data_IF_085592005855
#
_entry.id   IF_085592005855
#
_cell.length_a   1.000
_cell.length_b   1.000
_cell.length_c   1.000
_cell.angle_alpha   90.00
_cell.angle_beta   90.00
_cell.angle_gamma   90.00
#
_symmetry.space_group_name_H-M   'P 1'
#
loop_
_entity.id
_entity.type
_entity.pdbx_description
1 polymer ?
#
# COMPACT_ATOMS: atom_id res chain seq x y z
N UNK A 1 -2.00 0.93 5.34
CA UNK A 1 -2.74 1.93 4.87
C UNK A 1 -2.99 2.65 3.87
N UNK A 2 -3.94 2.66 3.09
CA UNK A 2 -4.03 3.12 1.23
C UNK A 2 -3.67 4.69 1.68
N UNK A 3 -3.34 5.36 0.91
CA UNK A 3 -2.38 6.36 0.92
C UNK A 3 -2.67 6.88 -0.65
N UNK A 4 -2.19 7.80 -0.92
CA UNK A 4 -2.31 9.10 -2.76
C UNK A 4 -2.99 8.98 -3.48
N UNK A 5 -3.57 8.21 -4.41
CA UNK A 5 -4.57 8.67 -5.63
C UNK A 5 -5.65 8.16 -4.48
N UNK A 6 -5.83 7.47 -4.23
CA UNK A 6 -7.01 6.86 -4.26
C UNK A 6 -7.68 7.16 -2.44
N UNK A 7 -6.76 7.08 -1.70
CA UNK A 7 -7.39 7.85 -0.53
C UNK A 7 -7.64 9.61 -0.70
N UNK A 8 -6.97 10.29 -1.65
CA UNK A 8 -6.95 11.54 -2.01
C UNK A 8 -9.13 11.85 -2.52
N UNK A 9 -8.96 10.52 -3.72
CA UNK A 9 -10.72 10.27 -4.30
C UNK A 9 -11.68 10.27 -2.89
N UNK A 10 -11.01 9.31 -2.17
CA UNK A 10 -12.11 8.96 -1.01
C UNK A 10 -12.56 9.55 -0.09
N UNK A 11 -11.14 10.42 0.46
CA UNK A 11 -11.55 11.83 1.86
C UNK A 11 -11.88 13.21 1.15
N UNK A 12 -11.47 13.01 -0.19
CA UNK A 12 -11.88 14.66 -0.68
C UNK A 12 -12.43 14.38 -2.59
N UNK A 13 -11.50 15.08 -3.28
CA UNK A 13 -12.42 15.05 -4.54
C UNK A 13 -11.55 14.12 -5.20
N UNK A 14 -13.01 13.10 -5.86
CA UNK A 14 -12.04 12.45 -6.92
C UNK A 14 -11.16 12.24 -8.04
N UNK A 15 -10.26 12.09 -8.31
CA UNK A 15 -9.46 12.13 -9.40
C UNK A 15 -8.69 11.03 -10.03
N UNK A 16 -8.72 10.31 -11.09
CA UNK A 16 -8.26 9.56 -11.86
C UNK A 16 -6.45 9.37 -11.38
N UNK A 17 -7.01 7.79 -10.80
CA UNK A 17 -5.37 7.60 -10.36
C UNK A 17 -5.03 5.86 -11.49
N UNK A 18 -3.84 5.63 -11.70
CA UNK A 18 -3.76 4.50 -12.53
C UNK A 18 -2.78 3.56 -11.46
N UNK A 19 -2.81 3.44 -10.22
CA UNK A 19 -2.01 2.84 -8.95
C UNK A 19 -3.01 3.04 -8.22
N UNK A 20 -2.39 1.79 -7.04
CA UNK A 20 -2.73 2.26 -5.86
C UNK A 20 -1.59 2.00 -4.59
N UNK A 21 -1.35 2.82 -4.21
CA UNK A 21 -0.51 2.96 -2.83
C UNK A 21 -0.78 3.30 -1.51
N UNK A 22 0.27 2.32 -0.73
CA UNK A 22 -0.31 1.55 0.79
C UNK A 22 1.08 2.14 1.47
N UNK A 23 1.04 2.80 2.68
CA UNK A 23 2.22 3.01 3.49
C UNK A 23 1.35 1.56 4.69
N UNK A 24 2.87 1.12 4.79
CA UNK A 24 2.63 -0.57 5.57
C UNK A 24 4.12 0.40 6.88
N UNK A 25 3.53 -0.59 8.22
CA UNK A 25 4.27 -0.47 9.51
C UNK A 25 5.02 -1.90 9.62
N UNK A 26 5.58 -2.67 9.08
CA UNK A 26 6.04 -4.07 9.07
C UNK A 26 7.53 -4.12 9.66
N UNK A 27 7.94 -5.14 10.38
CA UNK A 27 9.12 -5.45 10.58
C UNK A 27 9.70 -6.01 9.55
N UNK A 28 11.30 -5.75 8.26
CA UNK A 28 11.75 -5.79 7.67
C UNK A 28 11.89 -7.43 7.72
N UNK A 29 12.20 -7.92 9.18
CA UNK A 29 11.83 -9.81 9.01
C UNK A 29 10.91 -10.39 8.23
N UNK A 30 9.80 -9.90 8.07
CA UNK A 30 8.22 -10.18 7.57
C UNK A 30 7.91 -9.59 6.25
N UNK A 31 9.17 -8.70 5.68
CA UNK A 31 8.57 -8.98 4.10
C UNK A 31 8.37 -9.64 2.88
N UNK A 32 9.60 -10.67 3.35
CA UNK A 32 9.44 -12.04 1.98
C UNK A 32 7.77 -12.44 2.59
N UNK A 33 7.57 -12.68 3.91
CA UNK A 33 6.06 -13.54 3.85
C UNK A 33 5.03 -12.63 3.42
N UNK A 34 4.84 -11.25 3.69
CA UNK A 34 3.84 -10.33 3.02
C UNK A 34 4.23 -10.42 1.49
N UNK A 35 5.04 -10.21 0.64
CA UNK A 35 5.31 -10.65 -0.47
C UNK A 35 4.73 -12.03 -0.73
N UNK A 36 4.79 -12.97 -0.28
CA UNK A 36 4.39 -14.55 -0.80
C UNK A 36 2.92 -14.41 -0.20
N UNK A 37 1.95 -13.83 0.60
CA UNK A 37 1.24 -13.59 0.96
C UNK A 37 0.58 -13.05 -0.36
N UNK A 38 0.86 -11.84 -0.73
CA UNK A 38 0.46 -11.33 -1.69
C UNK A 38 -0.09 -11.59 -2.95
N UNK A 39 0.51 -13.03 -3.12
CA UNK A 39 0.19 -13.29 -4.47
C UNK A 39 -0.52 -14.19 -4.58
N UNK A 40 -1.40 -14.38 -2.99
CA UNK A 40 -2.41 -15.40 -3.14
C UNK A 40 -3.84 -14.53 -3.26
N UNK A 41 -3.32 -13.07 -3.77
CA UNK A 41 -4.78 -12.04 -4.31
C UNK A 41 -4.18 -11.80 -6.06
N UNK A 42 -3.28 -12.33 -6.20
CA UNK A 42 -2.95 -12.48 -7.72
C UNK A 42 -1.80 -10.80 -7.59
N UNK A 43 -1.78 -10.50 -6.71
CA UNK A 43 -0.39 -8.99 -6.58
C UNK A 43 1.00 -10.10 -6.96
N UNK A 44 2.30 -9.56 -7.73
CA UNK A 44 3.02 -10.00 -7.80
C UNK A 44 4.20 -8.86 -7.75
N UNK A 45 5.39 -9.12 -7.56
CA UNK A 45 5.62 -8.16 -7.65
C UNK A 45 6.45 -7.79 -9.14
N UNK A 46 6.53 -6.77 -9.22
CA UNK A 46 6.69 -5.97 -11.04
C UNK A 46 7.79 -5.96 -11.64
N UNK A 47 9.20 -5.93 -10.42
CA UNK A 47 10.83 -5.66 -10.74
C UNK A 47 11.30 -7.06 -10.46
N UNK A 48 12.50 -7.40 -11.11
CA UNK A 48 13.24 -8.42 -10.54
C UNK A 48 13.71 -8.15 -8.79
N UNK A 49 14.18 -9.10 -8.54
CA UNK A 49 14.86 -9.16 -7.02
C UNK A 49 14.09 -7.80 -5.84
N UNK A 50 12.81 -7.67 -6.05
CA UNK A 50 11.84 -6.90 -5.64
C UNK A 50 11.94 -6.58 -3.80
N UNK A 51 12.50 -7.90 -2.64
CA UNK A 51 12.77 -7.89 -1.71
C UNK A 51 14.09 -7.12 -1.49
N UNK A 52 14.44 -7.06 -2.57
CA UNK A 52 16.67 -6.63 -2.55
C UNK A 52 16.40 -4.87 -2.65
N UNK A 53 15.26 -4.85 -3.56
CA UNK A 53 15.10 -3.31 -4.20
C UNK A 53 13.92 -2.94 -3.15
N UNK A 54 13.27 -3.18 -2.35
CA UNK A 54 12.72 -2.93 -1.34
C UNK A 54 13.79 -2.50 -0.04
N UNK A 55 14.69 -3.22 0.18
CA UNK A 55 15.18 -3.24 1.64
C UNK A 55 16.19 -1.64 1.17
N UNK A 56 16.64 -1.46 0.03
CA UNK A 56 17.17 -0.51 -0.67
C UNK A 56 15.98 1.08 -0.30
N UNK A 57 15.33 0.93 -1.32
CA UNK A 57 14.00 1.94 -1.19
C UNK A 57 12.92 2.36 -0.36
N UNK A 58 12.96 1.37 0.80
CA UNK A 58 11.66 1.50 1.41
C UNK A 58 10.24 0.81 0.65
N UNK A 59 10.32 1.05 -0.95
CA UNK A 59 9.23 0.71 -1.36
C UNK A 59 9.42 -0.80 -1.70
N UNK A 60 8.04 -1.43 -1.53
CA UNK A 60 8.04 -2.72 -2.53
C UNK A 60 7.07 -2.46 -3.68
N UNK A 61 7.53 -2.81 -5.37
CA UNK A 61 6.42 -2.67 -6.14
C UNK A 61 6.15 -3.59 -6.70
N UNK A 62 4.49 -3.94 -6.64
CA UNK A 62 4.07 -4.59 -6.92
C UNK A 62 2.79 -4.63 -8.50
N UNK A 63 2.19 -5.34 -8.98
CA UNK A 63 1.34 -5.24 -9.85
C UNK A 63 -0.11 -6.35 -9.64
N UNK A 64 -1.42 -6.23 -9.76
CA UNK A 64 -2.32 -7.22 -9.79
C UNK A 64 -2.82 -7.67 -10.78
N UNK A 65 -2.15 -8.76 -11.33
CA UNK A 65 -1.44 -9.17 -12.34
C UNK A 65 -3.25 -9.29 -13.42
N UNK A 66 -4.53 -9.68 -12.69
CA UNK A 66 -5.76 -9.41 -13.49
C UNK A 66 -6.43 -8.08 -14.09
N UNK A 67 -6.15 -7.14 -13.27
CA UNK A 67 -6.76 -5.87 -13.83
C UNK A 67 -5.69 -4.86 -13.70
N UNK A 68 -4.11 -5.46 -14.41
CA UNK A 68 -2.50 -4.56 -14.80
C UNK A 68 -2.66 -3.79 -13.42
N UNK A 69 -3.74 -3.11 -12.58
CA UNK A 69 -2.91 -1.87 -11.59
C UNK A 69 -1.86 -2.29 -10.63
N UNK A 70 -1.27 -1.02 -10.89
CA UNK A 70 0.45 -0.98 -10.14
C UNK A 70 -0.47 -0.80 -8.81
N UNK A 71 1.09 -2.00 -7.84
CA UNK A 71 0.62 -1.50 -5.85
C UNK A 71 1.75 -1.68 -5.89
N UNK A 72 1.87 -0.09 -5.33
CA UNK A 72 2.88 0.87 -4.61
C UNK A 72 3.10 0.51 -2.93
N UNK A 73 3.61 -0.22 -1.96
CA UNK A 73 3.84 -0.36 -0.90
C UNK A 73 5.14 -0.21 -0.06
N UNK A 74 4.65 1.46 0.09
CA UNK A 74 6.04 1.94 1.11
C UNK A 74 6.02 1.86 2.28
N UNK A 75 7.02 1.07 3.02
CA UNK A 75 7.15 0.68 4.63
C UNK A 75 7.59 1.69 5.51
N UNK A 76 6.58 2.45 5.98
CA UNK A 76 6.95 3.30 7.09
C UNK A 76 7.88 3.03 8.63
N UNK A 77 8.97 3.88 9.05
CA UNK A 77 9.76 3.86 9.76
C UNK A 77 9.67 5.43 10.77
N UNK A 78 9.24 6.09 9.63
CA UNK A 78 9.30 7.82 10.87
C UNK A 78 7.83 7.61 11.96
N UNK A 79 8.28 8.05 12.81
CA UNK A 79 7.15 8.20 13.91
C UNK A 79 6.06 8.59 13.79
N UNK A 80 5.67 9.50 12.76
CA UNK A 80 4.89 10.07 11.96
C UNK A 80 4.01 9.25 11.47
N UNK A 81 4.72 8.43 10.18
CA UNK A 81 3.69 7.32 9.52
C UNK A 81 3.56 6.55 10.48
N UNK A 82 3.99 5.82 11.48
CA UNK A 82 3.70 4.80 12.33
C UNK A 82 2.26 5.40 13.45
N UNK A 83 2.06 6.60 13.46
CA UNK A 83 1.49 7.36 14.23
C UNK A 83 -0.01 8.07 13.33
N UNK A 84 -0.22 7.48 11.84
CA UNK A 84 -0.53 7.73 10.83
C UNK A 84 -1.40 6.71 10.73
N UNK A 85 -0.52 4.95 10.67
CA UNK A 85 -1.08 4.36 10.28
C UNK A 85 -1.69 3.66 11.43
N UNK A 86 -1.49 4.16 12.80
CA UNK A 86 -1.67 3.66 13.93
C UNK A 86 -4.01 4.28 14.28
N UNK A 87 -3.47 5.87 13.94
CA UNK A 87 -4.77 6.34 13.94
C UNK A 87 -5.67 6.01 12.47
N UNK A 88 -5.07 5.49 11.38
CA UNK A 88 -5.93 5.61 10.15
C UNK A 88 -7.46 4.74 10.66
N UNK A 89 -8.86 5.39 9.72
CA UNK A 89 -9.89 5.40 9.90
C UNK A 89 -10.54 3.69 8.84
N UNK A 90 -11.47 3.65 9.31
CA UNK A 90 -12.12 2.31 8.52
C UNK A 90 -12.97 3.06 7.54
N UNK A 91 -13.09 3.17 6.24
CA UNK A 91 -14.15 3.51 5.11
C UNK A 91 -14.43 2.84 4.25
N UNK A 92 -16.10 2.34 4.01
CA UNK A 92 -16.81 1.80 2.88
C UNK A 92 -16.94 2.24 1.27
N UNK A 93 -16.14 1.50 0.75
CA UNK A 93 -15.88 1.52 -0.49
C UNK A 93 -16.60 0.58 -1.67
N UNK A 94 -17.30 1.08 -2.34
CA UNK A 94 -17.48 -0.26 -3.01
C UNK A 94 -17.91 -1.62 -2.71
N UNK A 95 -18.40 -1.41 -1.31
CA UNK A 95 -18.58 -3.21 -0.69
C UNK A 95 -16.75 -3.48 0.29
N UNK A 96 -16.35 -2.69 0.09
CA UNK A 96 -14.42 -3.15 0.64
C UNK A 96 -14.80 -2.20 1.86
N UNK A 97 -13.78 -2.69 2.98
CA UNK A 97 -13.54 -2.06 4.09
C UNK A 97 -11.74 -1.42 3.90
N UNK A 98 -11.70 -0.12 3.74
CA UNK A 98 -10.29 0.37 3.17
C UNK A 98 -9.84 1.40 4.48
N UNK A 99 -8.84 1.06 5.32
CA UNK A 99 -7.97 2.01 5.91
C UNK A 99 -7.27 3.21 5.54
N UNK A 100 -7.83 4.15 5.64
CA UNK A 100 -7.56 5.38 5.19
C UNK A 100 -6.92 6.31 6.13
N UNK A 101 -6.10 7.74 5.80
CA UNK A 101 -5.84 8.42 6.89
C UNK A 101 -6.59 9.09 7.05
N UNK A 102 -6.58 10.03 8.63
CA UNK A 102 -7.27 11.23 9.16
C UNK A 102 -6.97 12.26 8.16
N UNK A 103 -8.20 13.11 7.98
CA UNK A 103 -7.93 14.04 7.04
C UNK A 103 -7.63 15.63 8.53
N UNK A 104 -6.91 16.14 8.29
CA UNK A 104 -6.65 16.89 9.55
C UNK A 104 -7.46 18.49 9.27
#
# INVERSE_FOLDING_TARGET
>A
MIIGGVAASVLGRPRLTQDVDALAVLPEADWADAIRLASQYQILPRVEDALQFAKRSRVLLMRHTTSGIDVDVTFGELPFERAAVANCENHEVGGVRVRLPRVE
#
